data_IF_447303988915
#
_entry.id   IF_447303988915
#
_cell.length_a   1.000
_cell.length_b   1.000
_cell.length_c   1.000
_cell.angle_alpha   90.00
_cell.angle_beta   90.00
_cell.angle_gamma   90.00
#
_symmetry.space_group_name_H-M   'P 1'
#
loop_
_entity.id
_entity.type
_entity.pdbx_description
1 polymer ?
#
# COMPACT_ATOMS: atom_id res chain seq x y z
N UNK A 1 32.38 50.26 -58.13
CA UNK A 1 32.99 49.49 -60.29
C UNK A 1 34.10 48.77 -59.53
N UNK A 2 34.27 47.44 -60.23
CA UNK A 2 34.80 46.12 -59.81
C UNK A 2 35.99 46.14 -60.39
N UNK A 3 37.06 45.97 -60.05
CA UNK A 3 38.47 45.08 -60.51
C UNK A 3 39.10 44.33 -59.47
N UNK A 4 38.93 43.29 -59.10
CA UNK A 4 39.51 41.92 -59.67
C UNK A 4 41.38 42.56 -60.07
N UNK A 5 42.41 41.43 -59.68
CA UNK A 5 42.07 39.90 -59.80
C UNK A 5 43.49 39.40 -59.18
N UNK A 6 43.45 38.07 -58.71
CA UNK A 6 44.14 37.12 -57.91
C UNK A 6 45.34 37.28 -58.90
N UNK A 7 47.05 36.27 -58.47
CA UNK A 7 47.03 35.28 -57.42
C UNK A 7 48.92 34.94 -57.40
N UNK A 8 48.99 33.93 -56.80
CA UNK A 8 50.41 33.59 -57.20
C UNK A 8 50.22 32.05 -55.45
N UNK A 9 50.00 31.13 -56.40
CA UNK A 9 50.37 30.06 -55.38
C UNK A 9 51.54 29.72 -55.07
N UNK A 10 51.46 28.93 -54.43
CA UNK A 10 52.34 27.63 -54.15
C UNK A 10 54.20 27.45 -53.78
N UNK A 11 54.24 27.29 -52.38
CA UNK A 11 55.34 26.88 -52.16
C UNK A 11 54.87 26.06 -50.82
N UNK A 12 54.90 24.46 -51.42
CA UNK A 12 55.30 23.02 -50.66
C UNK A 12 54.57 22.75 -49.47
N UNK A 13 53.65 22.08 -49.44
CA UNK A 13 53.45 21.07 -48.62
C UNK A 13 55.03 20.24 -47.74
N UNK A 14 54.61 20.07 -46.30
CA UNK A 14 55.31 19.09 -45.40
C UNK A 14 54.77 18.65 -44.11
N UNK A 15 53.92 17.76 -44.45
CA UNK A 15 53.89 16.68 -43.01
C UNK A 15 53.33 17.06 -41.98
N UNK A 16 51.61 16.19 -41.48
CA UNK A 16 52.11 15.53 -40.78
C UNK A 16 51.64 15.93 -39.34
N UNK A 17 50.26 15.60 -38.95
CA UNK A 17 49.80 14.99 -37.69
C UNK A 17 50.57 15.14 -36.31
N UNK A 18 49.94 16.38 -35.71
CA UNK A 18 49.21 16.25 -34.11
C UNK A 18 47.72 17.12 -33.65
N UNK A 19 47.37 16.13 -33.43
CA UNK A 19 45.76 15.54 -33.01
C UNK A 19 45.66 16.25 -31.09
N UNK A 20 44.68 16.97 -31.04
CA UNK A 20 44.18 17.42 -29.48
C UNK A 20 45.21 17.38 -28.57
N UNK A 21 44.89 18.27 -27.43
CA UNK A 21 43.48 18.23 -26.56
C UNK A 21 43.43 19.53 -25.78
N UNK A 22 42.04 20.44 -26.27
CA UNK A 22 41.95 21.55 -25.43
C UNK A 22 40.80 20.82 -24.09
N UNK A 23 41.27 20.38 -22.91
CA UNK A 23 40.53 19.89 -22.13
C UNK A 23 39.46 20.64 -21.43
N UNK A 24 38.23 20.44 -21.23
CA UNK A 24 36.69 21.14 -21.20
C UNK A 24 36.70 19.76 -19.83
N UNK A 25 36.46 20.13 -19.04
CA UNK A 25 36.39 19.54 -17.66
C UNK A 25 34.80 19.52 -17.20
N UNK A 26 34.11 18.74 -18.35
CA UNK A 26 32.49 18.62 -18.01
C UNK A 26 32.42 17.97 -16.41
N UNK A 27 32.43 18.62 -15.21
CA UNK A 27 31.65 18.27 -14.18
C UNK A 27 30.39 17.84 -14.26
N UNK A 28 29.80 16.82 -14.85
CA UNK A 28 28.34 16.06 -14.31
C UNK A 28 28.42 15.87 -12.69
N UNK A 29 27.65 17.05 -12.45
CA UNK A 29 27.36 17.07 -11.15
C UNK A 29 25.92 16.24 -11.07
N UNK A 30 25.87 14.86 -10.79
CA UNK A 30 25.22 13.83 -10.71
C UNK A 30 23.88 14.57 -9.62
N UNK A 31 23.22 15.19 -9.60
CA UNK A 31 22.08 15.65 -8.62
C UNK A 31 21.12 14.27 -8.61
N UNK A 32 21.56 13.62 -7.19
CA UNK A 32 20.78 12.58 -6.84
C UNK A 32 19.78 13.23 -6.16
N UNK A 33 18.72 13.45 -6.56
CA UNK A 33 17.41 13.92 -6.09
C UNK A 33 16.68 12.29 -5.27
N UNK A 34 17.14 12.66 -3.85
CA UNK A 34 16.63 11.26 -2.88
C UNK A 34 14.79 11.57 -3.07
N UNK A 35 14.24 10.89 -3.54
CA UNK A 35 12.93 11.05 -3.48
C UNK A 35 12.64 10.88 -1.74
N UNK A 36 12.89 11.70 -1.16
CA UNK A 36 12.03 11.70 0.38
C UNK A 36 10.71 11.70 -0.04
N UNK A 37 10.38 10.21 0.34
CA UNK A 37 8.39 10.06 0.62
C UNK A 37 7.97 10.62 1.67
N UNK A 38 7.14 11.85 1.11
CA UNK A 38 6.18 12.13 2.45
C UNK A 38 5.66 11.45 2.95
N UNK A 39 5.96 11.05 4.23
CA UNK A 39 4.99 10.32 5.12
C UNK A 39 3.75 10.84 5.40
N UNK A 40 2.43 10.53 4.88
CA UNK A 40 1.75 11.03 5.30
C UNK A 40 1.05 10.33 6.80
N UNK A 41 0.32 11.43 7.44
CA UNK A 41 0.00 11.07 8.95
C UNK A 41 -0.56 10.37 8.90
N UNK A 42 -0.52 9.17 9.64
CA UNK A 42 -1.65 8.38 9.54
C UNK A 42 -2.52 8.28 11.56
N UNK A 43 -3.37 8.15 11.28
CA UNK A 43 -4.51 7.85 12.89
C UNK A 43 -3.10 6.98 13.57
N UNK A 44 -3.22 7.26 14.81
CA UNK A 44 -2.68 6.69 15.59
C UNK A 44 -3.59 5.33 16.44
N UNK A 45 -2.44 4.19 15.91
CA UNK A 45 -3.44 2.24 15.65
C UNK A 45 -3.40 2.39 17.56
N UNK A 46 -3.27 2.76 18.81
CA UNK A 46 -3.48 2.20 19.72
C UNK A 46 -4.71 2.63 20.06
N UNK A 47 -5.53 3.59 19.83
CA UNK A 47 -6.63 4.06 20.28
C UNK A 47 -7.97 2.79 19.94
N UNK A 48 -7.32 1.63 19.15
CA UNK A 48 -7.89 0.33 19.52
C UNK A 48 -7.26 -0.78 20.20
N UNK A 49 -6.05 -0.19 21.19
CA UNK A 49 -5.68 -1.44 22.31
C UNK A 49 -6.72 -2.28 22.71
N UNK A 50 -7.85 -0.93 23.48
CA UNK A 50 -9.11 -1.82 24.31
C UNK A 50 -9.59 -2.79 23.50
N UNK A 51 -10.19 -3.24 22.20
CA UNK A 51 -10.37 -3.79 21.40
C UNK A 51 -10.03 -4.82 21.08
N UNK A 52 -8.39 -4.45 20.72
CA UNK A 52 -7.66 -5.72 20.88
C UNK A 52 -7.21 -6.90 22.04
N UNK A 53 -7.46 -5.83 22.95
CA UNK A 53 -7.10 -6.93 24.12
C UNK A 53 -8.28 -7.00 25.16
N UNK A 54 -9.70 -7.08 24.18
CA UNK A 54 -11.13 -7.66 24.31
C UNK A 54 -10.94 -9.10 23.65
N UNK A 55 -10.64 -9.08 22.29
CA UNK A 55 -10.12 -10.42 21.54
C UNK A 55 -9.75 -11.32 21.80
N UNK A 56 -8.28 -10.62 22.71
CA UNK A 56 -7.32 -11.94 23.38
C UNK A 56 -7.86 -12.32 24.70
N UNK A 57 -8.75 -11.70 25.30
CA UNK A 57 -9.79 -11.92 26.66
C UNK A 57 -10.80 -13.28 26.01
N UNK A 58 -11.28 -12.81 25.02
CA UNK A 58 -12.29 -14.01 23.95
C UNK A 58 -11.52 -15.12 23.83
N UNK A 59 -10.12 -15.29 23.39
CA UNK A 59 -9.40 -16.25 23.35
C UNK A 59 -9.34 -17.21 24.43
N UNK A 60 -8.69 -16.49 25.54
CA UNK A 60 -8.36 -16.95 26.65
C UNK A 60 -9.59 -17.52 27.00
N UNK A 61 -10.75 -17.02 27.35
CA UNK A 61 -11.95 -17.71 27.69
C UNK A 61 -12.32 -19.05 26.55
N UNK A 62 -11.95 -18.82 25.68
CA UNK A 62 -12.67 -20.07 24.47
C UNK A 62 -11.62 -20.31 23.50
N UNK A 63 -10.64 -20.85 23.33
CA UNK A 63 -9.91 -21.23 22.52
C UNK A 63 -10.41 -21.09 21.03
N UNK A 64 -9.78 -20.59 20.07
CA UNK A 64 -10.14 -20.32 18.86
C UNK A 64 -10.03 -21.85 17.90
N UNK A 65 -11.14 -21.60 17.06
CA UNK A 65 -11.21 -23.07 16.36
C UNK A 65 -10.06 -22.80 15.40
N UNK A 66 -9.60 -24.21 15.34
CA UNK A 66 -8.50 -23.74 14.14
C UNK A 66 -9.04 -23.95 12.54
N UNK A 67 -8.45 -23.68 11.29
CA UNK A 67 -8.41 -23.93 10.37
C UNK A 67 -9.79 -22.84 9.90
N UNK A 68 -10.35 -21.91 10.58
CA UNK A 68 -11.17 -20.78 10.14
C UNK A 68 -11.00 -19.77 9.43
N UNK A 69 -12.26 -19.35 9.03
CA UNK A 69 -12.13 -17.93 8.35
C UNK A 69 -11.96 -17.09 8.98
N UNK A 70 -10.96 -15.95 8.64
CA UNK A 70 -10.93 -14.83 10.21
C UNK A 70 -11.67 -13.89 9.47
N UNK A 71 -12.74 -13.03 9.96
CA UNK A 71 -13.11 -11.78 9.48
C UNK A 71 -12.57 -10.32 9.91
N UNK A 72 -12.34 -10.05 9.25
CA UNK A 72 -11.39 -8.22 10.08
C UNK A 72 -11.99 -7.54 9.33
N UNK A 73 -11.24 -5.72 9.56
CA UNK A 73 -11.47 -5.03 9.09
C UNK A 73 -12.64 -3.92 10.07
N UNK A 74 -12.95 -2.91 9.87
CA UNK A 74 -13.43 -1.81 10.53
C UNK A 74 -15.15 -2.15 10.97
N UNK A 75 -15.65 -0.98 11.09
CA UNK A 75 -17.17 -0.99 11.86
C UNK A 75 -18.37 -1.75 11.05
N UNK A 76 -17.81 -2.20 9.60
CA UNK A 76 -19.25 -2.78 8.75
C UNK A 76 -18.76 -4.36 9.30
N UNK A 77 -17.47 -4.93 9.63
CA UNK A 77 -17.20 -6.38 10.14
C UNK A 77 -17.52 -6.13 11.42
N UNK A 78 -16.94 -5.42 12.14
CA UNK A 78 -16.82 -5.26 13.51
C UNK A 78 -18.72 -5.30 14.60
N UNK A 79 -19.24 -4.75 13.46
CA UNK A 79 -21.03 -4.91 13.94
C UNK A 79 -21.47 -5.95 12.97
N UNK A 80 -20.74 -6.74 12.41
CA UNK A 80 -21.60 -8.42 11.98
C UNK A 80 -20.36 -9.00 13.05
N UNK A 81 -19.96 -8.66 13.98
CA UNK A 81 -19.12 -9.75 14.94
C UNK A 81 -19.68 -11.24 15.19
N UNK A 82 -21.06 -10.01 16.27
CA UNK A 82 -22.09 -11.51 16.88
C UNK A 82 -22.83 -12.16 15.77
N UNK A 83 -23.19 -11.75 14.99
CA UNK A 83 -23.89 -12.68 13.62
C UNK A 83 -23.31 -12.83 12.73
N UNK A 84 -22.27 -13.01 12.36
CA UNK A 84 -21.46 -13.48 11.06
C UNK A 84 -21.34 -15.30 11.38
N UNK A 85 -21.12 -16.10 12.45
CA UNK A 85 -21.03 -17.14 13.14
C UNK A 85 -22.43 -17.58 12.33
N UNK A 86 -23.74 -17.36 12.55
CA UNK A 86 -24.68 -17.63 12.57
C UNK A 86 -25.39 -17.63 10.87
N UNK A 87 -24.79 -16.69 10.05
CA UNK A 87 -25.02 -15.69 8.44
C UNK A 87 -24.12 -16.90 7.90
N UNK A 88 -22.79 -17.40 8.03
CA UNK A 88 -21.95 -18.10 7.61
C UNK A 88 -22.10 -19.26 7.73
N UNK A 89 -22.87 -19.68 8.99
CA UNK A 89 -23.01 -21.31 8.52
C UNK A 89 -23.40 -22.48 7.08
N UNK A 90 -22.53 -23.32 6.88
CA UNK A 90 -22.14 -24.13 8.21
C UNK A 90 -20.24 -23.57 8.08
N UNK A 91 -19.44 -22.53 7.76
CA UNK A 91 -18.47 -22.33 7.62
C UNK A 91 -18.11 -21.70 9.10
N UNK A 92 -16.82 -22.46 9.21
CA UNK A 92 -16.35 -21.87 10.57
C UNK A 92 -15.73 -20.59 10.72
N UNK A 93 -16.02 -19.41 11.40
CA UNK A 93 -15.47 -17.96 10.96
C UNK A 93 -14.71 -18.18 12.77
N UNK A 94 -13.79 -16.90 12.37
CA UNK A 94 -13.61 -15.94 13.49
C UNK A 94 -13.54 -14.61 13.63
N UNK A 95 -14.57 -14.12 14.07
CA UNK A 95 -15.00 -12.55 13.53
C UNK A 95 -13.78 -11.19 14.69
N UNK A 96 -12.92 -10.64 14.06
CA UNK A 96 -12.21 -9.55 14.29
C UNK A 96 -12.07 -8.65 14.19
N UNK A 97 -13.65 -8.03 13.74
CA UNK A 97 -13.36 -6.46 13.34
C UNK A 97 -13.82 -4.95 14.28
N UNK A 98 -13.19 -4.61 14.43
CA UNK A 98 -12.69 -2.95 15.40
C UNK A 98 -12.89 -2.02 14.52
N UNK A 99 -13.38 -0.86 15.38
CA UNK A 99 -13.51 0.38 15.43
C UNK A 99 -13.85 1.03 13.38
N UNK A 100 -13.26 2.20 13.66
CA UNK A 100 -13.50 3.08 12.55
C UNK A 100 -12.10 2.67 11.73
N UNK A 101 -10.98 1.64 12.06
CA UNK A 101 -9.78 1.06 11.53
C UNK A 101 -9.56 1.42 10.29
N UNK A 102 -8.21 1.90 9.89
CA UNK A 102 -7.48 1.65 8.88
C UNK A 102 -6.70 0.62 8.27
N UNK A 103 -6.30 0.79 7.47
CA UNK A 103 -5.21 -0.48 6.32
C UNK A 103 -3.81 -0.48 7.61
N UNK A 104 -3.29 1.13 7.95
CA UNK A 104 -2.11 0.88 9.07
C UNK A 104 -2.52 0.02 10.08
N UNK A 105 -4.26 0.46 10.84
CA UNK A 105 -4.47 -0.27 12.07
C UNK A 105 -4.37 -1.67 12.05
N UNK A 106 -4.14 -2.93 10.70
CA UNK A 106 -4.40 -4.02 10.79
C UNK A 106 -3.02 -4.29 10.47
N UNK A 107 -2.37 -3.45 9.74
CA UNK A 107 -0.84 -3.87 9.60
C UNK A 107 -0.21 -3.80 11.51
N UNK A 108 -0.19 -2.56 12.25
CA UNK A 108 0.15 -2.38 13.42
C UNK A 108 -0.63 -3.84 14.43
N UNK A 109 -1.59 -4.18 14.11
CA UNK A 109 -2.25 -5.14 15.15
C UNK A 109 -1.87 -7.03 14.22
N UNK A 110 -1.51 -7.18 12.84
CA UNK A 110 -0.77 -8.12 12.55
C UNK A 110 -0.75 -9.19 13.41
N UNK A 111 0.05 -9.58 14.22
CA UNK A 111 0.63 -10.62 14.69
C UNK A 111 -0.53 -10.55 15.89
N UNK A 112 -1.16 -9.93 16.34
CA UNK A 112 -2.33 -10.05 17.75
C UNK A 112 -3.81 -10.26 16.70
N UNK A 113 -3.89 -9.73 15.89
CA UNK A 113 -5.15 -10.14 15.00
C UNK A 113 -5.33 -10.94 13.71
N UNK A 114 -4.16 -11.40 12.99
CA UNK A 114 -4.17 -12.30 12.13
C UNK A 114 -3.08 -13.38 12.74
N UNK A 115 -2.05 -13.19 12.62
CA UNK A 115 -1.20 -14.58 12.53
C UNK A 115 -1.26 -15.75 14.11
N UNK A 116 -1.79 -15.04 14.83
CA UNK A 116 -2.01 -16.06 16.24
C UNK A 116 -3.17 -16.80 15.97
N UNK A 117 -4.10 -16.99 14.57
CA UNK A 117 -5.01 -17.73 14.37
C UNK A 117 -4.65 -18.52 13.18
N UNK A 118 -3.77 -18.22 12.47
CA UNK A 118 -3.34 -19.42 11.62
C UNK A 118 -4.32 -19.90 10.47
N UNK A 119 -5.57 -18.96 10.11
CA UNK A 119 -6.33 -19.16 9.11
C UNK A 119 -6.35 -19.75 8.17
N UNK A 120 -7.21 -19.88 7.62
CA UNK A 120 -7.53 -20.95 6.17
C UNK A 120 -7.84 -19.81 4.88
N UNK A 121 -8.09 -18.94 5.42
CA UNK A 121 -8.86 -17.55 4.92
C UNK A 121 -9.04 -16.62 5.51
N UNK A 122 -8.93 -14.91 5.03
CA UNK A 122 -9.08 -13.91 5.43
C UNK A 122 -10.30 -12.59 4.75
N UNK A 123 -11.31 -12.13 5.20
CA UNK A 123 -11.83 -11.56 4.54
C UNK A 123 -11.57 -10.54 5.47
N UNK A 124 -11.49 -9.40 4.27
CA UNK A 124 -10.32 -8.12 4.90
C UNK A 124 -11.46 -7.19 4.70
N UNK A 125 -12.11 -6.03 5.30
CA UNK A 125 -12.96 -4.88 4.50
C UNK A 125 -12.10 -3.31 5.14
N UNK A 126 -11.36 -3.13 4.25
CA UNK A 126 -10.98 -1.44 4.87
C UNK A 126 -11.01 -0.43 3.84
N UNK A 127 -10.51 0.90 3.42
CA UNK A 127 -10.44 1.79 2.92
C UNK A 127 -11.43 3.04 2.49
N UNK A 128 -12.59 2.86 3.24
CA UNK A 128 -13.60 3.45 3.27
C UNK A 128 -13.33 4.75 4.57
N UNK A 129 -12.87 4.43 5.66
CA UNK A 129 -12.52 5.06 6.29
C UNK A 129 -10.66 5.65 6.47
N UNK A 130 -10.30 5.09 5.59
CA UNK A 130 -9.10 5.52 5.09
C UNK A 130 -8.95 7.32 4.20
N UNK A 131 -9.78 6.63 3.07
CA UNK A 131 -10.44 8.12 2.56
C UNK A 131 -11.00 9.37 3.56
N UNK A 132 -11.89 8.71 4.26
CA UNK A 132 -12.54 10.00 5.86
C UNK A 132 -10.98 10.56 6.57
N UNK A 133 -10.01 9.69 6.59
CA UNK A 133 -8.75 9.81 7.07
C UNK A 133 -7.93 11.30 6.49
N UNK A 134 -8.19 11.23 5.02
CA UNK A 134 -7.67 11.77 3.66
C UNK A 134 -6.55 11.10 3.31
N UNK A 135 -6.13 10.11 3.30
CA UNK A 135 -5.08 8.74 2.85
C UNK A 135 -5.47 8.75 1.31
N UNK A 136 -4.45 9.15 0.88
CA UNK A 136 -3.68 8.89 -0.74
C UNK A 136 -4.75 7.70 -0.98
N UNK A 137 -5.06 7.29 -2.21
CA UNK A 137 -5.40 6.19 -3.24
C UNK A 137 -3.88 5.37 -3.08
N UNK A 138 -2.33 5.95 -3.22
CA UNK A 138 -1.51 5.55 -3.47
C UNK A 138 -0.81 4.89 -1.64
N UNK A 139 -1.32 5.88 -0.88
CA UNK A 139 -1.09 5.44 0.50
C UNK A 139 -1.75 3.83 0.86
N UNK A 140 -3.05 4.01 0.54
CA UNK A 140 -3.74 2.70 0.56
C UNK A 140 -3.70 1.95 0.16
N UNK A 141 -3.79 1.40 -1.34
CA UNK A 141 -3.23 0.76 -2.15
C UNK A 141 -1.38 0.10 -1.77
N UNK A 142 -0.56 1.11 -1.03
CA UNK A 142 1.14 0.37 -0.52
C UNK A 142 0.66 -0.21 0.21
N UNK A 143 -0.55 0.20 1.53
CA UNK A 143 -0.63 -0.31 2.65
C UNK A 143 -1.31 -1.47 2.34
N UNK A 144 -1.81 -1.86 1.51
CA UNK A 144 -2.58 -2.96 1.36
C UNK A 144 -1.69 -4.19 0.82
N UNK A 145 -0.23 -3.70 0.12
CA UNK A 145 0.89 -4.26 -0.62
C UNK A 145 1.18 -4.75 0.47
N UNK A 146 1.74 -4.38 1.51
CA UNK A 146 2.50 -4.53 3.18
C UNK A 146 1.40 -5.58 3.48
N UNK A 147 -0.10 -5.11 3.65
CA UNK A 147 -0.76 -6.70 4.81
C UNK A 147 -0.61 -7.49 3.45
N UNK A 148 -1.01 -7.44 2.73
CA UNK A 148 -0.39 -8.70 1.32
C UNK A 148 0.88 -9.55 1.74
N UNK A 149 1.98 -8.66 1.72
CA UNK A 149 2.98 -8.94 1.91
C UNK A 149 3.65 -10.00 3.24
N UNK A 150 2.27 -9.44 4.49
CA UNK A 150 2.81 -10.07 5.62
C UNK A 150 1.94 -11.23 5.61
N UNK A 151 0.50 -11.48 4.94
CA UNK A 151 -0.08 -12.84 4.54
C UNK A 151 0.97 -13.73 4.25
N UNK A 152 1.92 -13.62 2.34
CA UNK A 152 2.03 -14.44 1.87
C UNK A 152 3.32 -14.52 2.63
N UNK A 153 3.86 -13.87 3.25
CA UNK A 153 5.81 -14.77 3.96
C UNK A 153 4.93 -15.13 4.89
N UNK A 154 3.83 -15.12 6.38
CA UNK A 154 3.69 -15.50 7.12
C UNK A 154 2.55 -17.12 7.09
N UNK A 155 1.94 -16.58 5.67
CA UNK A 155 0.70 -17.46 6.79
C UNK A 155 0.69 -17.75 4.75
N UNK A 156 1.29 -18.77 4.27
CA UNK A 156 1.57 -18.91 2.81
C UNK A 156 0.34 -19.62 2.00
N UNK A 157 -0.17 -20.02 2.79
CA UNK A 157 -1.47 -21.14 2.56
C UNK A 157 -2.88 -20.20 2.69
N UNK A 158 -2.94 -19.24 3.11
CA UNK A 158 -4.16 -18.42 3.68
C UNK A 158 -4.46 -18.05 2.37
N UNK A 159 -5.78 -18.00 2.06
CA UNK A 159 -6.71 -17.31 0.85
C UNK A 159 -6.90 -15.76 1.68
N UNK A 160 -6.45 -14.64 0.85
CA UNK A 160 -7.43 -13.52 1.02
C UNK A 160 -8.26 -12.60 -0.01
N UNK A 161 -9.68 -12.79 1.20
CA UNK A 161 -11.31 -11.93 0.16
C UNK A 161 -10.69 -10.75 0.80
N UNK A 162 -11.06 -9.56 -0.29
CA UNK A 162 -10.69 -8.64 -0.27
C UNK A 162 -12.39 -7.80 -0.53
N UNK A 163 -13.07 -7.41 0.69
CA UNK A 163 -13.92 -6.58 0.03
C UNK A 163 -14.09 -5.28 -0.27
N UNK A 164 -14.36 -5.10 -1.49
CA UNK A 164 -14.34 -3.70 -1.95
C UNK A 164 -15.51 -2.41 -1.12
N UNK A 165 -14.68 -1.52 -1.14
CA UNK A 165 -15.25 0.03 -0.57
C UNK A 165 -16.81 -0.22 -0.89
N UNK A 166 -17.91 0.03 0.03
CA UNK A 166 -19.22 0.17 -0.67
C UNK A 166 -19.34 1.64 -0.51
N UNK A 167 -20.88 2.23 -1.38
CA UNK A 167 -21.40 3.56 -1.04
C UNK A 167 -21.69 2.99 0.35
N UNK A 168 -21.60 4.67 0.66
CA UNK A 168 -22.27 4.59 2.01
C UNK A 168 -22.72 6.46 1.97
N UNK A 169 -23.86 6.70 2.58
CA UNK A 169 -24.35 8.25 2.72
C UNK A 169 -23.48 8.75 3.26
N UNK A 170 -23.03 8.95 4.41
CA UNK A 170 -21.80 9.64 5.26
C UNK A 170 -20.27 9.67 4.52
N UNK A 171 -20.16 8.73 3.60
CA UNK A 171 -19.34 9.38 2.67
C UNK A 171 -19.60 9.19 1.29
N UNK A 172 -20.54 10.20 0.85
CA UNK A 172 -21.18 9.94 -0.38
C UNK A 172 -20.18 10.88 -1.20
N UNK A 173 -19.91 11.99 -0.68
CA UNK A 173 -18.42 12.81 -1.54
C UNK A 173 -17.40 12.23 -2.05
N UNK A 174 -16.75 10.98 -1.13
CA UNK A 174 -15.29 10.02 -1.22
C UNK A 174 -15.96 9.60 -2.00
N UNK A 175 -16.88 9.33 -3.08
CA UNK A 175 -17.34 7.92 -3.84
C UNK A 175 -16.28 7.92 -4.99
N UNK A 176 -15.83 8.68 -5.64
CA UNK A 176 -15.47 8.51 -6.87
C UNK A 176 -13.75 7.93 -6.36
N UNK A 177 -13.46 8.27 -5.10
CA UNK A 177 -12.10 8.37 -4.45
C UNK A 177 -12.44 6.36 -4.43
N UNK A 178 -13.63 6.16 -3.31
CA UNK A 178 -13.45 4.87 -3.54
C UNK A 178 -13.84 3.80 -4.59
N UNK A 179 -14.34 4.36 -5.51
CA UNK A 179 -14.18 3.57 -7.14
C UNK A 179 -12.90 3.52 -7.20
N UNK A 180 -12.06 4.68 -7.52
CA UNK A 180 -10.77 4.33 -7.38
C UNK A 180 -9.77 3.66 -7.11
N UNK A 181 -10.20 3.28 -5.86
CA UNK A 181 -9.40 2.42 -5.33
C UNK A 181 -9.46 1.16 -5.40
N UNK A 182 -10.74 1.25 -5.41
CA UNK A 182 -11.59 -0.32 -5.45
C UNK A 182 -10.82 -1.32 -7.16
N UNK A 183 -10.87 -0.03 -8.15
CA UNK A 183 -10.20 -0.66 -9.34
C UNK A 183 -8.55 -0.97 -9.16
N UNK A 184 -7.93 -0.56 -8.11
CA UNK A 184 -6.72 -1.06 -7.54
C UNK A 184 -7.02 -2.27 -6.95
N UNK A 185 -7.44 -2.58 -6.20
CA UNK A 185 -7.64 -3.86 -5.80
C UNK A 185 -7.74 -5.02 -6.47
N UNK A 186 -7.80 -5.20 -7.99
CA UNK A 186 -8.24 -5.91 -8.76
C UNK A 186 -6.81 -6.10 -9.88
N UNK A 187 -5.83 -4.88 -9.54
CA UNK A 187 -4.80 -5.13 -10.32
C UNK A 187 -3.26 -6.02 -9.22
#
# INVERSE_FOLDING_TARGET
>A
MVMEICNHDDFFKKQSLVMKFVGTLVVVSSVLVSSVGNAQLQPDPTRYEYSIVGFENQDFQATPPAEAILLIGSSSIGFWNEDAPFDLAPLTVISRGFGGSVMNDVIHYFNRIVLKYNPRAIVLYEGDNDLAYGLTQATILDQLDQVITLIKSNLPNTRLYLLSVKPSIARSNLWGLAQQINSGFSD
#
